data_IF_300353055231
#
_entry.id   IF_300353055231
#
_cell.length_a   1.000
_cell.length_b   1.000
_cell.length_c   1.000
_cell.angle_alpha   90.00
_cell.angle_beta   90.00
_cell.angle_gamma   90.00
#
_symmetry.space_group_name_H-M   'P 1'
#
loop_
_entity.id
_entity.type
_entity.pdbx_description
1 polymer ?
#
# COMPACT_ATOMS: atom_id res chain seq x y z
N UNK A 1 3.82 43.31 -23.36
CA UNK A 1 3.12 42.33 -24.68
C UNK A 1 3.08 40.96 -23.64
N UNK A 2 2.41 39.71 -23.28
CA UNK A 2 2.08 38.73 -22.99
C UNK A 2 2.26 37.27 -23.54
N UNK A 3 2.85 36.92 -22.96
CA UNK A 3 2.91 35.40 -23.24
C UNK A 3 3.14 34.19 -21.89
N UNK A 4 1.61 34.01 -21.52
CA UNK A 4 1.67 33.04 -20.38
C UNK A 4 2.08 31.34 -21.15
N UNK A 5 2.53 30.76 -21.24
CA UNK A 5 2.37 29.34 -21.32
C UNK A 5 1.47 28.37 -20.19
N UNK A 6 0.04 28.57 -20.85
CA UNK A 6 -0.89 27.32 -20.11
C UNK A 6 -0.51 25.94 -20.24
N UNK A 7 0.31 25.16 -19.57
CA UNK A 7 0.43 24.04 -19.60
C UNK A 7 -0.63 23.23 -18.33
N UNK A 8 -1.30 22.53 -19.65
CA UNK A 8 -2.23 21.28 -19.45
C UNK A 8 -1.08 20.40 -18.60
N UNK A 9 -1.88 20.02 -17.44
CA UNK A 9 -1.53 18.64 -16.48
C UNK A 9 -2.51 18.48 -16.18
N UNK A 10 -3.09 17.45 -17.29
CA UNK A 10 -4.54 16.10 -17.37
C UNK A 10 -3.35 15.11 -16.43
N UNK A 11 -3.87 14.92 -15.32
CA UNK A 11 -3.25 13.79 -14.57
C UNK A 11 -5.05 12.91 -14.48
N UNK A 12 -4.91 12.79 -15.55
CA UNK A 12 -6.26 11.62 -15.20
C UNK A 12 -6.79 10.45 -13.98
N UNK A 13 -7.30 11.30 -13.40
CA UNK A 13 -8.06 9.89 -12.47
C UNK A 13 -8.60 8.44 -13.14
N UNK A 14 -7.92 7.71 -14.00
CA UNK A 14 -8.46 6.35 -14.57
C UNK A 14 -8.62 5.57 -13.12
N UNK A 15 -9.88 5.75 -13.14
CA UNK A 15 -10.68 4.54 -12.17
C UNK A 15 -10.43 3.02 -13.05
N UNK A 16 -10.16 2.43 -12.21
CA UNK A 16 -9.41 1.44 -12.39
C UNK A 16 -10.93 0.33 -12.25
N UNK A 17 -11.91 0.14 -12.96
CA UNK A 17 -12.81 -0.47 -13.48
C UNK A 17 -12.55 -2.04 -13.23
N UNK A 18 -12.65 -2.50 -11.91
CA UNK A 18 -12.75 -3.80 -11.19
C UNK A 18 -14.43 -4.11 -11.34
N UNK A 19 -14.50 -4.34 -11.98
CA UNK A 19 -15.65 -5.30 -12.63
C UNK A 19 -14.97 -6.84 -12.53
N UNK A 20 -15.51 -7.70 -11.40
CA UNK A 20 -15.29 -8.94 -11.39
C UNK A 20 -15.47 -9.17 -9.70
N UNK A 21 -17.09 -9.59 -9.50
CA UNK A 21 -17.16 -10.35 -8.51
C UNK A 21 -17.33 -11.56 -9.16
N UNK A 22 -16.49 -12.76 -8.76
CA UNK A 22 -17.07 -14.50 -9.00
C UNK A 22 -18.55 -14.55 -8.36
N UNK A 23 -19.09 -14.73 -9.24
CA UNK A 23 -20.73 -15.33 -8.83
C UNK A 23 -20.16 -16.92 -8.02
N UNK A 24 -20.36 -17.03 -7.48
CA UNK A 24 -19.92 -18.20 -6.40
C UNK A 24 -21.28 -19.32 -7.71
N UNK A 25 -20.50 -19.96 -8.62
CA UNK A 25 -21.18 -21.31 -9.28
C UNK A 25 -21.42 -22.42 -8.38
N UNK A 26 -22.28 -22.25 -7.87
CA UNK A 26 -23.55 -23.21 -6.93
C UNK A 26 -23.28 -24.00 -8.27
N UNK A 27 -22.81 -25.34 -8.00
CA UNK A 27 -23.07 -26.72 -9.24
C UNK A 27 -24.24 -26.63 -9.22
N UNK A 28 -24.66 -26.16 -10.39
CA UNK A 28 -25.92 -26.95 -10.84
C UNK A 28 -26.17 -28.21 -11.42
N UNK A 29 -27.10 -28.32 -10.19
CA UNK A 29 -27.46 -29.80 -9.65
C UNK A 29 -27.97 -30.02 -11.19
N UNK A 30 -27.59 -30.82 -12.01
CA UNK A 30 -28.14 -31.74 -13.18
C UNK A 30 -29.35 -32.31 -12.66
N UNK A 31 -30.19 -32.48 -12.95
CA UNK A 31 -31.72 -33.43 -12.31
C UNK A 31 -30.97 -34.50 -13.26
N UNK A 32 -30.72 -35.32 -12.24
CA UNK A 32 -30.37 -36.60 -13.03
C UNK A 32 -31.84 -37.13 -13.70
N UNK A 33 -31.50 -38.15 -14.75
CA UNK A 33 -32.52 -38.94 -15.13
C UNK A 33 -33.66 -39.23 -14.17
N UNK A 34 -34.94 -39.09 -14.56
CA UNK A 34 -35.87 -39.65 -14.31
C UNK A 34 -36.14 -41.16 -14.18
N UNK A 35 -35.84 -42.19 -13.10
CA UNK A 35 -35.83 -43.23 -13.20
C UNK A 35 -37.36 -43.81 -13.19
N UNK A 36 -37.85 -44.23 -14.34
CA UNK A 36 -38.72 -44.59 -14.65
C UNK A 36 -39.78 -45.63 -13.32
N UNK A 37 -40.42 -44.79 -12.63
CA UNK A 37 -41.46 -45.41 -11.82
C UNK A 37 -42.29 -46.13 -12.75
N UNK A 38 -41.76 -47.60 -13.09
CA UNK A 38 -42.49 -48.63 -13.25
C UNK A 38 -43.28 -49.36 -11.46
N UNK A 39 -44.47 -48.58 -11.36
CA UNK A 39 -45.42 -49.79 -10.01
C UNK A 39 -45.08 -51.37 -10.10
N UNK A 40 -43.80 -51.58 -10.05
CA UNK A 40 -43.53 -53.18 -9.52
C UNK A 40 -43.88 -53.07 -7.89
N UNK A 41 -45.22 -53.57 -7.05
CA UNK A 41 -44.80 -54.27 -6.13
C UNK A 41 -43.77 -55.20 -6.04
N UNK A 42 -41.99 -55.38 -6.04
CA UNK A 42 -41.46 -55.75 -5.91
C UNK A 42 -41.75 -56.20 -4.28
N UNK A 43 -41.96 -57.77 -4.28
CA UNK A 43 -42.13 -58.64 -2.69
C UNK A 43 -41.09 -57.56 -1.67
N UNK A 44 -41.85 -56.88 -0.30
CA UNK A 44 -40.76 -56.59 0.76
C UNK A 44 -39.74 -57.81 1.15
N UNK A 45 -40.09 -59.04 0.68
CA UNK A 45 -38.87 -60.06 0.39
C UNK A 45 -37.36 -59.35 -0.31
N UNK A 46 -38.15 -59.16 -1.75
CA UNK A 46 -37.24 -58.50 -2.64
C UNK A 46 -36.30 -57.26 -1.92
N UNK A 47 -36.70 -56.65 -1.68
CA UNK A 47 -36.53 -55.03 -1.00
C UNK A 47 -35.13 -55.88 0.13
N UNK A 48 -35.66 -56.93 1.15
CA UNK A 48 -34.91 -56.94 1.84
C UNK A 48 -33.68 -58.16 2.40
N UNK A 49 -34.02 -59.24 0.58
CA UNK A 49 -32.97 -59.97 -0.09
C UNK A 49 -31.89 -59.00 -0.85
N UNK A 50 -32.30 -57.89 -1.08
CA UNK A 50 -30.98 -56.96 -1.94
C UNK A 50 -29.86 -56.53 -1.05
N UNK A 51 -29.33 -57.24 -1.27
CA UNK A 51 -27.77 -56.87 -0.79
C UNK A 51 -27.13 -55.40 -1.23
N UNK A 52 -27.22 -54.59 0.28
CA UNK A 52 -26.93 -53.23 -0.05
C UNK A 52 -25.53 -52.94 -0.52
N UNK A 53 -25.77 -52.03 -1.57
CA UNK A 53 -24.45 -51.77 -1.88
C UNK A 53 -23.64 -50.98 -0.67
N UNK A 54 -22.50 -51.54 -0.83
CA UNK A 54 -21.09 -50.85 -0.05
C UNK A 54 -21.62 -49.31 0.26
N UNK A 55 -21.34 -49.15 0.88
CA UNK A 55 -21.46 -47.18 1.12
C UNK A 55 -19.91 -46.97 1.00
N UNK A 56 -19.67 -46.27 0.20
CA UNK A 56 -17.85 -45.66 -0.19
C UNK A 56 -17.91 -44.60 0.94
N UNK A 57 -17.71 -44.51 2.11
CA UNK A 57 -17.04 -43.63 2.75
C UNK A 57 -16.49 -42.55 2.20
N UNK A 58 -14.81 -43.23 1.29
CA UNK A 58 -13.74 -42.21 0.97
C UNK A 58 -15.00 -41.72 -0.20
N UNK A 59 -15.28 -41.84 -1.19
CA UNK A 59 -15.73 -40.58 -2.45
C UNK A 59 -16.66 -40.32 -2.05
N UNK A 60 -17.63 -40.17 -1.13
CA UNK A 60 -18.77 -39.57 -0.67
C UNK A 60 -18.42 -38.35 0.60
N UNK A 61 -17.55 -38.51 1.60
CA UNK A 61 -17.48 -38.00 2.42
C UNK A 61 -16.02 -37.65 2.98
N UNK A 62 -14.82 -38.26 2.56
CA UNK A 62 -13.64 -37.97 3.02
C UNK A 62 -12.80 -36.93 1.85
N UNK A 63 -12.82 -37.16 0.45
CA UNK A 63 -12.54 -36.48 -0.72
C UNK A 63 -12.84 -35.24 -0.83
N UNK A 64 -13.94 -34.88 -0.84
CA UNK A 64 -14.48 -33.85 -0.58
C UNK A 64 -14.02 -32.58 0.32
N UNK A 65 -13.92 -33.07 1.25
CA UNK A 65 -13.34 -32.06 2.50
C UNK A 65 -11.53 -32.15 2.70
N UNK A 66 -11.35 -33.28 2.01
CA UNK A 66 -9.52 -32.98 1.59
C UNK A 66 -9.78 -31.73 0.51
N UNK A 67 -10.25 -32.12 -0.52
CA UNK A 67 -10.38 -30.70 -1.94
C UNK A 67 -10.51 -29.31 -0.82
N UNK A 68 -11.35 -28.97 -0.22
CA UNK A 68 -11.72 -28.04 0.42
C UNK A 68 -10.66 -27.38 1.52
N UNK A 69 -10.22 -28.54 2.04
CA UNK A 69 -8.58 -28.14 2.98
C UNK A 69 -8.15 -27.49 2.26
N UNK A 70 -7.51 -28.77 1.07
CA UNK A 70 -6.18 -27.74 -0.42
C UNK A 70 -6.68 -26.55 -0.84
N UNK A 71 -8.36 -26.30 -0.90
CA UNK A 71 -8.72 -24.86 -1.54
C UNK A 71 -8.72 -23.64 -0.59
N UNK A 72 -8.75 -23.69 0.92
CA UNK A 72 -8.41 -23.28 1.86
C UNK A 72 -6.98 -22.90 1.99
N UNK A 73 -6.26 -23.65 1.82
CA UNK A 73 -4.87 -23.75 2.25
C UNK A 73 -4.23 -23.14 1.16
N UNK A 74 -4.64 -23.05 -0.45
CA UNK A 74 -4.17 -21.79 -1.65
C UNK A 74 -4.76 -20.97 -1.38
N UNK A 75 -6.06 -21.09 -0.76
CA UNK A 75 -6.01 -18.94 -0.90
C UNK A 75 -5.72 -18.16 0.04
N UNK A 76 -5.17 -18.98 1.23
CA UNK A 76 -4.59 -18.40 2.36
C UNK A 76 -3.07 -18.17 2.26
N UNK A 77 -2.52 -18.61 1.40
CA UNK A 77 -1.40 -18.39 0.94
C UNK A 77 -1.46 -17.26 -0.45
N UNK A 78 -1.95 -17.27 -1.16
CA UNK A 78 -2.51 -15.99 -2.03
C UNK A 78 -2.56 -15.24 -1.66
N UNK A 79 -3.90 -14.92 -0.56
CA UNK A 79 -4.19 -14.15 0.42
C UNK A 79 -3.30 -13.15 1.14
N UNK A 80 -2.14 -13.82 1.80
CA UNK A 80 -0.77 -13.42 2.36
C UNK A 80 0.04 -12.69 1.11
N UNK A 81 -0.05 -13.25 0.44
CA UNK A 81 1.10 -12.53 -0.65
C UNK A 81 0.24 -11.68 -1.16
N UNK A 82 -0.51 -11.39 -1.41
CA UNK A 82 -1.28 -10.09 -1.54
C UNK A 82 -1.03 -9.16 -0.61
N UNK A 83 -1.66 -9.52 0.67
CA UNK A 83 -1.27 -8.85 1.97
C UNK A 83 0.06 -7.75 2.08
N UNK A 84 1.16 -8.97 1.95
CA UNK A 84 2.57 -8.67 1.96
C UNK A 84 3.02 -7.62 0.80
N UNK A 85 2.70 -7.91 -0.72
CA UNK A 85 2.90 -6.90 -1.57
C UNK A 85 2.33 -5.42 -1.26
N UNK A 86 0.79 -5.63 -0.38
CA UNK A 86 -0.16 -4.28 -0.43
C UNK A 86 1.06 -3.60 0.29
N UNK A 87 1.26 -4.25 1.41
CA UNK A 87 1.94 -3.85 2.23
C UNK A 87 3.32 -3.32 2.13
N UNK A 88 4.08 -3.83 1.62
CA UNK A 88 5.38 -3.33 0.85
C UNK A 88 4.96 -2.39 0.21
N UNK A 89 4.74 -2.02 -1.02
CA UNK A 89 4.09 -1.34 -2.16
C UNK A 89 3.85 0.13 -0.82
N UNK A 90 3.03 -0.26 -0.25
CA UNK A 90 2.07 1.38 0.81
C UNK A 90 3.36 1.90 1.97
N UNK A 91 4.22 0.77 2.36
CA UNK A 91 5.28 1.35 3.15
C UNK A 91 6.58 2.21 1.84
N UNK A 92 6.83 1.26 0.76
CA UNK A 92 7.74 2.05 0.24
C UNK A 92 7.51 3.53 -0.55
N UNK A 93 5.98 3.16 -0.93
CA UNK A 93 5.46 5.38 -0.95
C UNK A 93 5.57 6.29 0.25
N UNK A 94 4.80 5.51 1.42
CA UNK A 94 5.20 6.33 2.35
C UNK A 94 6.51 6.58 3.09
N UNK A 95 7.50 5.92 2.62
CA UNK A 95 8.50 6.50 2.87
C UNK A 95 9.29 6.90 1.55
N UNK A 96 9.37 6.71 0.48
CA UNK A 96 10.23 7.89 -0.57
C UNK A 96 9.11 9.60 -0.66
N UNK A 97 7.57 9.34 0.31
CA UNK A 97 6.93 10.15 -0.27
C UNK A 97 7.55 11.64 0.77
N UNK A 98 7.80 11.33 1.73
CA UNK A 98 9.03 12.41 2.63
C UNK A 98 9.96 13.05 2.30
N UNK A 99 11.00 12.57 1.90
CA UNK A 99 11.91 13.00 0.54
C UNK A 99 11.87 13.55 -0.08
N UNK A 100 10.52 13.13 -1.10
CA UNK A 100 10.42 14.04 -2.62
C UNK A 100 9.94 14.84 -2.11
N UNK A 101 8.52 15.43 -1.16
CA UNK A 101 7.95 16.74 -0.62
C UNK A 101 9.36 17.38 -0.44
N UNK A 102 9.84 16.94 0.46
CA UNK A 102 11.17 18.15 1.29
C UNK A 102 12.20 18.13 0.44
N UNK A 103 12.68 17.54 -1.13
CA UNK A 103 13.59 17.72 -2.27
C UNK A 103 12.57 19.12 -2.90
N UNK A 104 11.18 18.56 -3.41
CA UNK A 104 10.24 19.57 -4.11
C UNK A 104 10.44 21.77 -3.30
N UNK A 105 10.25 21.41 -2.05
CA UNK A 105 10.45 22.51 -1.23
C UNK A 105 11.65 23.44 -1.53
N UNK A 106 12.89 22.27 -1.22
CA UNK A 106 13.98 22.63 -1.20
C UNK A 106 14.51 23.74 -2.59
N UNK A 107 14.42 22.78 -3.59
CA UNK A 107 14.04 23.13 -4.56
C UNK A 107 13.79 24.78 -5.70
N UNK A 108 12.23 24.51 -4.92
CA UNK A 108 11.55 25.71 -5.19
C UNK A 108 12.34 27.19 -4.46
N UNK A 109 12.94 26.79 -3.04
CA UNK A 109 13.87 27.98 -2.40
C UNK A 109 14.88 28.49 -3.23
N UNK A 110 15.73 27.11 -3.56
CA UNK A 110 16.80 27.72 -4.43
C UNK A 110 16.49 28.37 -5.55
N UNK A 111 15.20 27.62 -6.18
CA UNK A 111 15.08 29.00 -7.43
C UNK A 111 14.76 30.01 -7.06
N UNK A 112 14.04 30.36 -6.20
CA UNK A 112 13.77 31.81 -5.40
C UNK A 112 14.83 32.65 -4.81
N UNK A 113 15.37 31.93 -4.42
CA UNK A 113 16.84 32.72 -4.11
C UNK A 113 17.92 33.06 -5.38
N UNK A 114 17.67 32.22 -6.07
CA UNK A 114 18.72 32.50 -7.36
C UNK A 114 17.57 33.51 -8.20
N UNK A 115 16.44 33.72 -8.51
CA UNK A 115 15.65 34.43 -8.55
C UNK A 115 15.84 36.05 -8.26
N UNK A 116 16.02 36.08 -6.96
CA UNK A 116 16.08 37.21 -5.71
C UNK A 116 17.88 38.21 -6.35
N UNK A 117 18.65 36.81 -6.09
CA UNK A 117 20.36 36.86 -6.51
C UNK A 117 20.09 38.10 -7.86
N UNK A 118 19.86 37.29 -9.32
CA UNK A 118 20.14 38.04 -10.11
C UNK A 118 19.06 38.86 -10.70
N UNK A 119 17.75 40.01 -9.81
CA UNK A 119 17.52 40.71 -9.67
C UNK A 119 17.94 41.47 -9.03
N UNK A 120 19.08 41.34 -8.19
CA UNK A 120 19.71 42.33 -7.05
C UNK A 120 21.44 42.51 -8.42
N UNK A 121 21.93 41.18 -8.55
CA UNK A 121 22.52 41.39 -9.86
C UNK A 121 22.45 42.74 -11.16
N UNK A 122 21.18 42.36 -11.32
CA UNK A 122 20.19 43.39 -12.53
C UNK A 122 20.51 44.82 -11.63
N UNK A 123 20.18 45.25 -10.80
CA UNK A 123 19.75 46.51 -10.04
C UNK A 123 21.62 47.09 -9.74
N UNK A 124 22.37 46.10 -9.62
CA UNK A 124 23.76 46.94 -9.29
C UNK A 124 23.76 46.73 -7.78
N UNK A 125 22.88 46.39 -6.76
CA UNK A 125 23.09 46.80 -5.82
C UNK A 125 24.21 45.62 -5.05
N UNK A 126 24.46 44.57 -5.92
CA UNK A 126 25.79 43.79 -5.20
C UNK A 126 27.21 44.14 -5.21
N UNK A 127 27.29 45.21 -6.03
CA UNK A 127 28.83 45.33 -6.40
C UNK A 127 29.00 46.56 -5.07
N UNK A 128 28.54 47.17 -4.87
CA UNK A 128 28.45 48.85 -4.02
C UNK A 128 27.55 48.08 -2.64
N UNK A 129 28.43 47.04 -1.77
CA UNK A 129 27.75 46.74 -0.74
C UNK A 129 28.96 46.60 0.56
N UNK A 130 28.69 47.82 1.03
CA UNK A 130 29.36 47.87 2.22
C UNK A 130 29.52 46.49 3.54
N UNK A 131 31.03 45.94 3.78
CA UNK A 131 30.70 44.71 4.36
C UNK A 131 30.02 44.72 5.95
N UNK A 132 29.08 45.75 6.11
CA UNK A 132 28.21 45.83 7.60
C UNK A 132 27.25 45.46 7.84
N UNK A 133 26.63 45.27 6.82
CA UNK A 133 24.83 45.56 6.77
C UNK A 133 23.54 44.07 6.83
N UNK A 134 24.48 43.22 7.20
CA UNK A 134 23.56 41.63 7.54
C UNK A 134 23.90 41.47 8.83
N UNK A 135 24.09 41.51 10.00
CA UNK A 135 24.24 41.58 10.94
C UNK A 135 23.19 40.34 11.40
N UNK A 136 21.94 41.13 11.32
CA UNK A 136 20.31 40.88 11.79
C UNK A 136 19.72 39.09 11.28
N UNK A 137 19.65 39.00 10.12
CA UNK A 137 19.46 37.39 9.66
C UNK A 137 20.47 36.66 9.89
N UNK A 138 21.89 36.74 10.18
CA UNK A 138 23.24 35.75 10.49
C UNK A 138 22.64 35.25 11.92
N UNK A 139 21.88 36.67 13.04
CA UNK A 139 21.97 36.32 13.99
C UNK A 139 21.29 35.56 14.74
N UNK A 140 19.93 35.57 13.81
CA UNK A 140 18.82 35.13 14.64
C UNK A 140 18.91 33.25 13.71
N UNK A 141 19.78 33.29 12.85
CA UNK A 141 20.04 32.04 12.34
C UNK A 141 21.07 31.06 12.78
N UNK A 142 21.77 32.24 13.81
CA UNK A 142 23.05 31.30 14.49
C UNK A 142 22.46 31.11 16.16
N UNK A 143 21.59 32.06 16.42
CA UNK A 143 20.62 31.35 17.88
C UNK A 143 19.65 30.53 17.44
N UNK A 144 19.24 30.60 16.66
CA UNK A 144 18.57 29.15 16.15
C UNK A 144 19.15 27.47 15.95
N UNK A 145 20.07 27.48 15.10
CA UNK A 145 21.05 26.59 14.99
C UNK A 145 21.79 26.28 16.16
N UNK A 146 21.83 27.27 17.55
CA UNK A 146 22.66 26.81 18.69
C UNK A 146 21.30 26.10 19.45
N UNK A 147 20.48 27.01 19.80
CA UNK A 147 19.31 26.24 20.43
C UNK A 147 19.11 24.60 20.00
N UNK A 148 18.99 24.12 18.21
CA UNK A 148 18.88 23.20 17.99
C UNK A 148 20.10 22.22 18.52
N UNK A 149 20.72 22.35 18.52
CA UNK A 149 21.95 21.75 18.77
C UNK A 149 22.15 21.28 20.13
N UNK A 150 21.88 22.61 20.90
CA UNK A 150 21.11 21.98 22.20
C UNK A 150 20.14 21.01 22.40
N UNK A 151 19.46 20.78 22.39
CA UNK A 151 18.17 19.94 21.80
C UNK A 151 18.89 19.06 21.94
N UNK A 152 19.04 18.76 20.17
CA UNK A 152 19.39 17.41 19.78
C UNK A 152 20.94 16.88 21.02
N UNK A 153 21.41 17.43 21.31
CA UNK A 153 22.66 16.74 22.54
C UNK A 153 21.96 16.05 23.64
N UNK A 154 21.05 17.25 24.04
CA UNK A 154 19.82 16.91 25.28
C UNK A 154 18.82 15.60 25.10
N UNK A 155 19.02 15.27 23.98
CA UNK A 155 18.27 14.51 23.52
C UNK A 155 19.02 12.80 23.19
N UNK A 156 20.20 13.12 22.57
CA UNK A 156 21.00 11.96 22.79
C UNK A 156 21.53 11.60 24.48
N UNK A 157 21.88 12.80 25.03
CA UNK A 157 21.89 12.48 26.67
C UNK A 157 21.08 11.87 26.96
N UNK A 158 19.78 12.50 26.73
CA UNK A 158 18.49 11.38 27.63
C UNK A 158 18.49 9.76 27.04
N UNK A 159 18.86 9.43 25.65
CA UNK A 159 18.43 8.53 25.24
C UNK A 159 19.75 7.64 25.27
N UNK A 160 21.05 8.09 25.75
CA UNK A 160 21.84 7.45 26.13
C UNK A 160 21.93 7.07 27.73
N UNK A 161 21.38 7.33 28.80
CA UNK A 161 21.06 7.65 30.24
C UNK A 161 19.83 6.31 30.29
N UNK A 162 19.01 6.32 29.10
CA UNK A 162 17.69 5.22 28.91
C UNK A 162 18.23 4.04 28.59
N UNK A 163 18.97 4.15 27.88
CA UNK A 163 19.55 2.95 26.98
C UNK A 163 20.82 2.19 28.04
N UNK A 164 21.57 3.13 28.76
CA UNK A 164 22.54 2.36 29.22
C UNK A 164 23.79 2.34 28.46
N UNK A 165 23.74 2.99 27.10
CA UNK A 165 25.07 3.15 26.61
C UNK A 165 25.48 4.07 26.44
N UNK A 166 26.73 4.44 27.35
CA UNK A 166 27.64 5.25 27.90
C UNK A 166 28.68 5.04 26.79
N UNK A 167 28.19 6.31 25.87
CA UNK A 167 29.81 6.62 24.81
C UNK A 167 30.40 7.15 25.92
#
# INVERSE_FOLDING_TARGET
MSDSPSVDSSLAAQEPVHNLSPTPNLPSAQPQAKPNRRTGRGSLVELVEAEFTPFDCEEGVIFPFQDETARDDAFQKELNEMLYDAALQTHAWASARPFHETDTATRKYEQQIMGIQNKENEQGMLTNRPPSLFPFVSLVFEKTRQRLNDFVTRMRSALAALTGMVV
#
